data_IF_145914351739
#
_entry.id   IF_145914351739
#
_cell.length_a   1.000
_cell.length_b   1.000
_cell.length_c   1.000
_cell.angle_alpha   90.00
_cell.angle_beta   90.00
_cell.angle_gamma   90.00
#
_symmetry.space_group_name_H-M   'P 1'
#
loop_
_entity.id
_entity.type
_entity.pdbx_description
1 polymer ?
#
# COMPACT_ATOMS: atom_id res chain seq x y z
N UNK A 1 4.44 13.64 6.56
CA UNK A 1 4.02 12.32 6.73
C UNK A 1 5.09 11.60 6.64
N UNK A 2 5.10 9.96 7.00
CA UNK A 2 5.53 9.43 7.50
C UNK A 2 6.14 8.49 5.78
N UNK A 3 5.77 8.90 5.08
CA UNK A 3 5.90 7.55 3.68
C UNK A 3 5.49 6.40 3.44
N UNK A 4 4.84 6.26 4.71
CA UNK A 4 4.26 4.75 5.01
C UNK A 4 2.80 4.23 5.09
N UNK A 5 2.42 3.04 4.22
CA UNK A 5 0.82 2.98 5.40
C UNK A 5 1.17 1.66 6.09
N UNK A 6 0.92 1.81 7.02
CA UNK A 6 0.81 1.07 8.36
C UNK A 6 -0.46 0.12 8.18
N UNK A 7 0.09 -1.34 8.65
CA UNK A 7 -1.01 -2.65 8.64
C UNK A 7 -0.93 -3.30 9.45
N UNK A 8 -1.34 -4.07 9.81
CA UNK A 8 -1.35 -5.42 10.60
C UNK A 8 -1.64 -6.88 10.37
N UNK A 9 -1.33 -8.10 10.37
CA UNK A 9 -1.74 -9.41 10.59
C UNK A 9 -2.91 -9.61 11.04
N UNK A 10 -3.13 -9.13 12.35
CA UNK A 10 -4.18 -9.17 13.26
C UNK A 10 -5.43 -8.32 13.13
N UNK A 11 -6.44 -9.37 12.25
CA UNK A 11 -8.01 -8.45 12.07
C UNK A 11 -8.27 -7.37 13.37
N UNK A 12 -8.29 -8.14 14.75
CA UNK A 12 -8.78 -7.42 16.03
C UNK A 12 -7.80 -6.32 16.31
N UNK A 13 -7.03 -6.07 15.87
CA UNK A 13 -6.16 -4.86 16.33
C UNK A 13 -6.29 -4.30 15.20
N UNK A 14 -6.48 -4.53 13.97
CA UNK A 14 -6.97 -3.67 12.71
C UNK A 14 -8.51 -2.69 12.87
N UNK A 15 -9.52 -3.48 13.26
CA UNK A 15 -10.98 -3.59 13.67
C UNK A 15 -10.65 -1.80 14.90
N UNK A 16 -9.67 -1.91 15.87
CA UNK A 16 -9.56 -0.80 16.66
C UNK A 16 -9.38 0.01 16.19
N UNK A 17 -8.34 0.50 14.97
CA UNK A 17 -8.47 1.65 14.47
C UNK A 17 -9.37 2.41 13.60
N UNK A 18 -10.42 1.61 13.33
CA UNK A 18 -11.95 1.68 12.22
C UNK A 18 -12.20 2.68 13.22
N UNK A 19 -12.50 3.02 14.33
CA UNK A 19 -12.87 4.04 14.62
C UNK A 19 -14.82 3.24 15.09
N UNK A 20 -15.65 4.25 15.05
CA UNK A 20 -16.95 4.46 15.61
C UNK A 20 -18.06 5.41 14.18
N UNK A 21 -18.63 4.52 13.65
CA UNK A 21 -19.67 5.57 12.33
C UNK A 21 -20.11 6.43 12.99
N UNK A 22 -20.60 7.17 12.33
CA UNK A 22 -21.68 8.22 12.33
C UNK A 22 -22.37 8.81 10.92
N UNK A 23 -22.98 9.95 11.12
CA UNK A 23 -23.84 10.66 10.01
C UNK A 23 -22.98 11.10 8.92
N UNK A 24 -21.59 11.18 8.87
CA UNK A 24 -20.14 11.44 7.95
C UNK A 24 -19.31 11.25 7.74
N UNK A 25 -19.13 9.67 8.76
CA UNK A 25 -17.62 8.69 8.73
C UNK A 25 -18.55 7.13 9.02
N UNK A 26 -17.68 6.55 7.57
CA UNK A 26 -18.43 5.40 7.75
C UNK A 26 -17.03 4.66 8.57
N UNK A 27 -17.25 3.21 9.25
CA UNK A 27 -15.69 2.54 9.37
C UNK A 27 -15.71 1.82 7.75
N UNK A 28 -14.28 1.65 8.29
CA UNK A 28 -13.47 1.32 6.90
C UNK A 28 -12.63 -0.12 7.00
N UNK A 29 -12.98 -1.26 6.74
CA UNK A 29 -11.59 -2.05 7.01
C UNK A 29 -11.12 -2.46 5.85
N UNK A 30 -9.65 -1.98 5.38
CA UNK A 30 -9.26 -2.57 4.07
C UNK A 30 -8.30 -3.93 4.62
N UNK A 31 -8.69 -5.44 3.68
CA UNK A 31 -7.92 -6.50 3.69
C UNK A 31 -7.05 -6.40 2.72
N UNK A 32 -6.08 -6.37 3.03
CA UNK A 32 -4.61 -6.64 2.01
C UNK A 32 -4.44 -7.82 2.00
N UNK A 33 -4.83 -8.55 0.29
CA UNK A 33 -3.89 -9.61 -0.50
C UNK A 33 -2.38 -9.51 -1.11
N UNK A 34 -1.42 -9.68 -0.48
CA UNK A 34 0.05 -9.59 -1.21
C UNK A 34 0.81 -10.53 -1.24
N UNK A 35 1.27 -10.87 -2.41
CA UNK A 35 1.97 -11.40 -2.74
C UNK A 35 3.38 -11.43 -2.47
N UNK A 36 4.36 -12.15 -1.69
CA UNK A 36 5.98 -12.13 -1.83
C UNK A 36 6.94 -12.53 -2.99
N UNK A 37 6.21 -12.77 -3.93
CA UNK A 37 6.82 -12.84 -5.57
C UNK A 37 6.88 -11.11 -5.61
N UNK A 38 6.15 -10.38 -5.82
CA UNK A 38 6.05 -9.18 -6.14
C UNK A 38 6.84 -7.85 -5.01
N UNK A 39 7.55 -8.70 -4.45
CA UNK A 39 8.74 -7.62 -3.53
C UNK A 39 9.58 -6.71 -4.32
N UNK A 40 9.73 -7.08 -5.69
CA UNK A 40 10.43 -6.04 -6.52
C UNK A 40 9.85 -5.04 -6.82
N UNK A 41 8.49 -4.86 -7.03
CA UNK A 41 7.66 -4.06 -7.40
C UNK A 41 6.82 -3.17 -6.05
N UNK A 42 6.36 -3.99 -5.01
CA UNK A 42 5.49 -3.58 -3.54
C UNK A 42 6.89 -4.27 -2.77
N UNK A 43 7.04 -2.45 -2.03
CA UNK A 43 7.80 -2.87 -0.96
C UNK A 43 7.00 -2.89 0.41
N UNK A 44 7.84 -3.91 0.80
CA UNK A 44 6.58 -3.94 2.24
C UNK A 44 8.08 -4.55 3.21
N UNK A 45 7.46 -3.90 4.64
CA UNK A 45 8.29 -5.16 5.48
C UNK A 45 7.64 -5.17 6.65
N UNK A 46 7.63 -6.01 7.69
CA UNK A 46 7.11 -6.39 9.00
C UNK A 46 8.35 -6.13 9.78
N UNK A 47 7.83 -5.43 10.60
CA UNK A 47 8.49 -4.32 11.41
C UNK A 47 7.86 -5.06 13.39
N UNK A 48 7.13 -5.92 13.38
CA UNK A 48 6.80 -6.38 13.78
C UNK A 48 8.09 -7.51 15.65
N UNK A 49 8.89 -7.36 15.17
CA UNK A 49 10.56 -7.50 16.06
C UNK A 49 11.52 -6.00 16.47
N UNK A 50 11.08 -4.78 15.84
CA UNK A 50 11.62 -4.16 15.93
C UNK A 50 10.69 -3.16 16.63
N UNK A 51 9.56 -3.01 16.88
CA UNK A 51 8.65 -2.45 17.19
C UNK A 51 8.35 -2.58 18.71
N UNK A 52 7.98 -1.45 19.09
CA UNK A 52 7.77 -1.14 20.58
C UNK A 52 6.71 -2.30 21.14
N UNK A 53 5.99 -2.77 20.43
CA UNK A 53 4.51 -3.27 19.91
C UNK A 53 4.14 -4.56 19.09
N UNK A 54 5.17 -5.28 19.83
CA UNK A 54 5.27 -6.91 19.06
C UNK A 54 4.12 -7.18 18.62
N UNK A 55 3.28 -7.09 19.51
CA UNK A 55 2.10 -7.97 19.34
C UNK A 55 0.77 -7.61 18.07
N UNK A 56 0.77 -5.88 17.46
CA UNK A 56 0.49 -5.76 16.83
C UNK A 56 0.75 -6.31 15.30
N UNK A 57 2.14 -7.15 15.51
CA UNK A 57 2.29 -8.10 13.81
C UNK A 57 2.01 -6.90 12.66
N UNK A 58 2.86 -5.82 12.57
CA UNK A 58 2.86 -4.99 12.07
C UNK A 58 3.29 -4.66 10.61
N UNK A 59 2.59 -4.50 9.43
CA UNK A 59 3.37 -4.68 8.60
C UNK A 59 3.22 -3.43 7.60
N UNK A 60 4.41 -2.77 7.16
CA UNK A 60 4.97 -1.36 6.34
C UNK A 60 4.56 -1.29 4.88
N UNK A 61 4.17 -1.12 4.06
CA UNK A 61 4.06 -0.65 3.06
C UNK A 61 4.45 0.38 2.32
N UNK A 62 5.21 0.52 1.57
CA UNK A 62 6.25 1.99 0.90
C UNK A 62 4.31 2.84 0.62
N UNK A 63 4.50 4.01 0.52
CA UNK A 63 3.63 4.90 0.37
C UNK A 63 3.12 4.41 -1.35
N UNK A 64 4.34 4.23 -1.89
CA UNK A 64 4.23 3.89 -3.93
C UNK A 64 3.42 2.86 -3.97
N UNK A 65 3.21 1.92 -3.09
CA UNK A 65 2.63 1.04 -3.12
C UNK A 65 1.17 0.46 -3.82
N UNK A 66 0.78 0.33 -4.75
CA UNK A 66 -0.66 -0.06 -5.80
C UNK A 66 -1.06 -1.31 -5.23
N UNK A 67 -2.44 -1.32 -5.25
CA UNK A 67 -3.63 -2.06 -4.78
C UNK A 67 -4.86 -1.78 -5.85
N UNK A 68 -5.33 -2.83 -6.56
CA UNK A 68 -6.28 -3.35 -6.97
C UNK A 68 -7.59 -3.70 -5.94
N UNK A 69 -8.65 -2.96 -6.59
CA UNK A 69 -9.85 -3.63 -5.06
C UNK A 69 -10.68 -4.54 -6.28
N UNK A 70 -10.69 -5.68 -5.22
CA UNK A 70 -10.85 -7.10 -5.33
C UNK A 70 -12.75 -7.27 -5.04
N UNK A 71 -13.63 -6.56 -4.43
CA UNK A 71 -14.23 -6.16 -3.84
C UNK A 71 -14.98 -5.38 -2.48
N UNK A 72 -16.04 -4.97 -2.63
CA UNK A 72 -16.58 -4.11 -1.73
C UNK A 72 -17.43 -4.62 -0.85
N UNK A 73 -17.45 -4.69 0.61
CA UNK A 73 -18.69 -5.65 1.11
C UNK A 73 -18.75 -4.82 2.13
N UNK A 74 -20.39 -4.35 2.57
CA UNK A 74 -21.01 -3.97 3.55
C UNK A 74 -21.57 -4.95 4.42
N UNK A 75 -21.15 -4.59 6.09
CA UNK A 75 -21.65 -5.58 6.98
C UNK A 75 -21.94 -4.58 8.15
N UNK A 76 -23.40 -4.71 8.38
CA UNK A 76 -23.92 -3.36 9.20
C UNK A 76 -23.25 -1.76 8.96
N UNK A 77 -22.17 -1.26 9.92
CA UNK A 77 -21.89 -0.28 9.57
C UNK A 77 -20.29 0.42 9.43
N UNK A 78 -20.15 -1.19 8.46
CA UNK A 78 -18.65 -1.57 8.44
C UNK A 78 -18.45 -1.81 7.00
N UNK A 79 -17.42 -1.52 6.55
CA UNK A 79 -17.20 -1.72 4.81
C UNK A 79 -15.85 -2.55 4.75
N UNK A 80 -16.07 -3.33 4.51
CA UNK A 80 -14.87 -4.27 4.38
C UNK A 80 -14.55 -4.18 2.82
N UNK A 81 -13.24 -3.30 2.38
CA UNK A 81 -12.60 -3.34 1.37
C UNK A 81 -11.42 -4.43 1.06
N UNK A 82 -11.38 -5.27 0.04
CA UNK A 82 -11.05 -6.15 -0.11
C UNK A 82 -10.09 -5.52 -1.33
N UNK A 83 -8.50 -5.21 -1.46
CA UNK A 83 -7.64 -5.12 -2.37
C UNK A 83 -6.39 -5.90 -2.58
N UNK A 84 -5.62 -6.31 -3.75
CA UNK A 84 -4.74 -7.04 -4.08
C UNK A 84 -3.37 -5.94 -3.94
N UNK A 85 -2.34 -6.29 -3.34
CA UNK A 85 -1.19 -5.20 -3.67
C UNK A 85 -0.62 -6.07 -5.01
N UNK A 86 -0.12 -4.50 -5.60
CA UNK A 86 0.29 -4.98 -7.16
C UNK A 86 1.03 -3.93 -7.69
N UNK A 87 1.42 -4.64 -9.27
CA UNK A 87 2.65 -3.82 -9.60
C UNK A 87 2.46 -3.35 -11.08
N UNK A 88 1.08 -2.88 -11.49
CA UNK A 88 0.77 -2.57 -12.56
C UNK A 88 1.17 -0.96 -12.75
N UNK A 89 1.08 -0.27 -11.38
CA UNK A 89 2.25 0.71 -11.50
C UNK A 89 3.05 1.07 -11.79
N UNK A 90 3.94 0.71 -11.54
CA UNK A 90 5.21 0.25 -11.42
C UNK A 90 5.04 -0.10 -13.29
N UNK A 91 4.56 -1.33 -13.95
CA UNK A 91 4.43 -1.55 -15.06
C UNK A 91 4.37 -0.52 -15.99
N UNK A 92 3.81 0.24 -15.84
CA UNK A 92 2.67 1.88 -16.46
C UNK A 92 4.23 2.62 -16.01
N UNK A 93 4.75 3.17 -15.15
CA UNK A 93 5.88 4.15 -15.30
C UNK A 93 7.03 3.08 -15.97
N UNK A 94 7.58 2.14 -15.92
CA UNK A 94 8.48 1.14 -16.81
C UNK A 94 8.41 1.64 -18.28
N UNK A 95 7.07 1.19 -18.63
CA UNK A 95 6.87 1.36 -20.44
C UNK A 95 6.97 2.82 -20.54
N UNK A 96 6.28 3.91 -19.96
CA UNK A 96 6.74 5.38 -19.79
C UNK A 96 7.99 5.40 -20.17
N UNK A 97 8.95 5.26 -19.25
CA UNK A 97 9.99 5.13 -19.27
C UNK A 97 10.75 4.83 -20.47
N UNK A 98 10.14 3.83 -21.03
CA UNK A 98 11.31 3.19 -22.11
C UNK A 98 10.84 3.58 -23.43
N UNK A 99 9.45 3.75 -23.37
CA UNK A 99 9.52 4.98 -24.49
C UNK A 99 9.86 6.21 -24.62
N UNK A 100 10.37 7.12 -23.05
CA UNK A 100 10.62 8.36 -23.48
C UNK A 100 12.69 7.88 -24.28
N UNK A 101 13.16 6.83 -23.68
CA UNK A 101 14.28 6.61 -23.90
C UNK A 101 14.50 5.94 -25.15
N UNK A 102 13.33 6.20 -26.18
CA UNK A 102 13.48 5.51 -27.42
C UNK A 102 13.44 6.74 -28.35
N UNK A 103 12.21 7.87 -27.71
CA UNK A 103 12.20 8.88 -28.12
C UNK A 103 12.75 10.34 -28.50
N UNK A 104 13.87 10.13 -27.35
CA UNK A 104 14.57 11.44 -26.98
C UNK A 104 16.09 10.84 -27.05
N UNK A 105 16.51 11.54 -27.75
CA UNK A 105 18.49 11.77 -28.37
C UNK A 105 18.81 12.42 -26.90
N UNK A 106 19.55 11.36 -26.00
CA UNK A 106 19.76 12.10 -24.87
C UNK A 106 21.10 12.76 -24.69
N UNK A 107 21.12 13.81 -24.06
CA UNK A 107 22.51 14.87 -23.89
C UNK A 107 22.09 14.38 -22.51
N UNK A 108 23.30 14.41 -22.12
CA UNK A 108 23.71 13.93 -20.48
C UNK A 108 22.79 15.61 -19.41
N UNK A 109 22.49 15.38 -18.45
CA UNK A 109 21.55 15.97 -17.63
C UNK A 109 22.09 15.63 -16.80
N UNK A 110 22.95 15.97 -15.52
CA UNK A 110 23.51 15.67 -13.96
C UNK A 110 22.25 16.82 -13.47
N UNK A 111 21.50 16.57 -12.76
CA UNK A 111 20.46 16.87 -11.22
C UNK A 111 20.98 16.58 -10.06
N UNK A 112 21.08 18.10 -9.52
CA UNK A 112 21.38 17.16 -8.09
C UNK A 112 20.05 18.11 -7.04
N UNK A 113 19.59 17.22 -6.50
CA UNK A 113 18.28 17.54 -5.00
C UNK A 113 19.05 17.81 -3.72
N UNK A 114 18.63 18.92 -3.24
CA UNK A 114 19.00 19.53 -2.24
C UNK A 114 18.48 18.34 -1.35
#
# INVERSE_FOLDING_TARGET
ENGFLSTTLSKEVALTFTGVSNEKRHRVLFEIEYDTNLAESVIFASIAEYSHIPHEQEILFDLGAGFEIISVITDDDLYLIKIKATDEGTKAINEYIEWYKREIPFSLCHLFIN
#
